data_IF_692914045202
#
_entry.id   IF_692914045202
#
_cell.length_a   1.000
_cell.length_b   1.000
_cell.length_c   1.000
_cell.angle_alpha   90.00
_cell.angle_beta   90.00
_cell.angle_gamma   90.00
#
_symmetry.space_group_name_H-M   'P 1'
#
loop_
_entity.id
_entity.type
_entity.pdbx_description
1 polymer ?
#
# COMPACT_ATOMS: atom_id res chain seq x y z
N UNK A 1 -4.28 20.12 2.23
CA UNK A 1 -4.79 21.24 2.27
C UNK A 1 -5.88 21.73 1.05
N UNK A 2 -5.55 21.37 -0.34
CA UNK A 2 -6.91 21.89 -0.74
C UNK A 2 -8.17 21.07 -1.18
N UNK A 3 -8.27 19.55 -0.66
CA UNK A 3 -9.25 18.87 -0.82
C UNK A 3 -10.33 19.34 0.37
N UNK A 4 -9.85 19.24 1.71
CA UNK A 4 -10.42 19.38 2.82
C UNK A 4 -10.93 20.68 3.30
N UNK A 5 -10.60 21.61 2.58
CA UNK A 5 -10.91 23.14 2.03
C UNK A 5 -12.49 22.76 1.65
N UNK A 6 -12.39 22.23 0.66
CA UNK A 6 -13.85 21.98 0.17
C UNK A 6 -15.39 20.50 0.15
N UNK A 7 -14.15 20.08 0.72
CA UNK A 7 -14.59 18.61 1.57
C UNK A 7 -14.15 18.13 2.80
N UNK A 8 -14.75 19.11 3.88
CA UNK A 8 -14.41 18.38 4.93
C UNK A 8 -14.81 17.43 5.81
N UNK A 9 -15.45 16.11 5.27
CA UNK A 9 -15.86 15.05 5.61
C UNK A 9 -15.20 13.95 4.93
N UNK A 10 -14.78 14.33 3.83
CA UNK A 10 -13.68 13.12 2.69
C UNK A 10 -12.49 12.90 3.44
N UNK A 11 -12.43 11.29 3.93
CA UNK A 11 -11.29 10.28 4.02
C UNK A 11 -10.29 10.58 2.85
N UNK A 12 -9.46 10.92 2.85
CA UNK A 12 -7.80 10.99 2.17
C UNK A 12 -7.31 9.86 2.45
N UNK A 13 -7.17 8.55 1.37
CA UNK A 13 -6.49 7.26 1.17
C UNK A 13 -5.68 7.87 -0.21
N UNK A 14 -4.21 7.66 0.31
CA UNK A 14 -3.74 7.31 -0.96
C UNK A 14 -4.19 5.98 -1.77
N UNK A 15 -3.71 6.19 -2.89
CA UNK A 15 -4.02 4.83 -4.28
C UNK A 15 -3.05 3.95 -3.92
N UNK A 16 -3.67 2.22 -3.57
CA UNK A 16 -2.76 1.52 -3.44
C UNK A 16 -2.26 1.41 -4.42
N UNK A 17 -2.67 1.27 -5.59
CA UNK A 17 -2.02 1.27 -7.10
C UNK A 17 -0.46 1.99 -7.60
N UNK A 18 -0.81 3.32 -6.91
CA UNK A 18 0.40 4.12 -7.03
C UNK A 18 0.95 4.02 -5.62
N UNK A 19 1.12 3.99 -4.92
CA UNK A 19 1.98 3.17 -3.67
C UNK A 19 3.01 2.27 -3.86
N UNK A 20 2.27 0.82 -4.60
CA UNK A 20 2.92 -0.27 -4.68
C UNK A 20 3.87 0.10 -6.36
N UNK A 21 3.20 0.78 -7.06
CA UNK A 21 4.00 1.08 -8.56
C UNK A 21 5.24 2.45 -7.72
N UNK A 22 4.99 3.22 -7.12
CA UNK A 22 5.93 3.82 -6.69
C UNK A 22 7.24 3.23 -5.84
N UNK A 23 6.76 1.97 -4.85
CA UNK A 23 8.11 1.10 -4.56
C UNK A 23 8.43 0.33 -5.50
N UNK A 24 7.55 -0.19 -6.39
CA UNK A 24 8.80 -1.10 -6.80
C UNK A 24 9.57 -0.75 -8.13
N UNK A 25 9.50 0.80 -8.31
CA UNK A 25 10.14 1.22 -9.50
C UNK A 25 11.77 1.31 -8.84
N UNK A 26 12.03 1.03 -7.78
CA UNK A 26 13.16 0.87 -7.62
C UNK A 26 14.13 -0.80 -7.05
N UNK A 27 13.08 -1.82 -7.51
CA UNK A 27 12.80 -3.09 -7.49
C UNK A 27 13.54 -4.10 -8.63
N UNK A 28 14.71 -4.59 -8.21
CA UNK A 28 15.07 -4.88 -9.62
C UNK A 28 14.04 -5.92 -10.62
N UNK A 29 14.33 -6.26 -11.95
CA UNK A 29 13.18 -7.19 -12.39
C UNK A 29 13.22 -8.53 -12.32
N UNK A 30 14.61 -9.01 -12.12
CA UNK A 30 13.90 -10.61 -10.95
C UNK A 30 13.72 -10.67 -10.06
N UNK A 31 13.50 -9.67 -9.35
CA UNK A 31 12.99 -9.94 -8.16
C UNK A 31 11.50 -8.72 -7.92
N UNK A 32 11.33 -8.41 -8.98
CA UNK A 32 9.90 -7.64 -8.99
C UNK A 32 8.70 -8.86 -8.97
N UNK A 33 8.63 -9.81 -9.62
CA UNK A 33 7.01 -11.09 -9.20
C UNK A 33 7.65 -11.16 -7.42
N UNK A 34 8.62 -11.48 -6.80
CA UNK A 34 8.77 -11.78 -5.60
C UNK A 34 8.59 -10.49 -4.56
N UNK A 35 8.81 -9.80 -4.64
CA UNK A 35 8.58 -8.52 -3.96
C UNK A 35 6.97 -8.55 -4.01
N UNK A 36 6.37 -8.33 -5.28
CA UNK A 36 4.75 -7.82 -5.68
C UNK A 36 4.08 -9.31 -5.16
N UNK A 37 4.27 -10.88 -4.80
CA UNK A 37 4.05 -11.26 -4.20
C UNK A 37 4.16 -11.60 -2.77
N UNK A 38 4.83 -11.11 -2.19
CA UNK A 38 5.03 -10.69 -0.78
C UNK A 38 4.33 -9.43 -0.59
N UNK A 39 3.82 -8.53 -1.08
CA UNK A 39 2.56 -7.27 -1.11
C UNK A 39 1.58 -7.74 -1.13
N UNK A 40 1.50 -8.75 -1.72
CA UNK A 40 -0.32 -9.49 -1.66
C UNK A 40 -1.22 -9.58 -0.83
N UNK A 41 -0.43 -10.47 0.33
CA UNK A 41 -1.33 -10.66 1.51
C UNK A 41 -1.74 -9.08 2.14
N UNK A 42 -0.72 -8.38 2.56
CA UNK A 42 -0.90 -6.92 3.15
C UNK A 42 -2.41 -6.34 2.77
N UNK A 43 -1.91 -5.93 1.51
CA UNK A 43 -3.36 -5.36 0.86
C UNK A 43 -4.50 -5.84 0.50
N UNK A 44 -4.93 -7.44 1.19
CA UNK A 44 -5.40 -8.01 1.17
C UNK A 44 -5.89 -8.82 2.29
N UNK A 45 -5.32 -8.05 3.22
CA UNK A 45 -5.97 -8.70 4.55
C UNK A 45 -7.41 -8.16 4.91
N UNK A 46 -8.00 -8.77 5.79
CA UNK A 46 -9.20 -8.61 6.26
C UNK A 46 -9.72 -7.86 6.98
N UNK A 47 -8.56 -7.48 7.94
CA UNK A 47 -8.32 -6.28 9.11
C UNK A 47 -6.99 -5.82 8.84
N UNK A 48 -6.53 -4.24 9.43
CA UNK A 48 -5.87 -3.43 9.36
C UNK A 48 -4.84 -4.79 10.38
N UNK A 49 -5.11 -5.10 11.95
CA UNK A 49 -4.50 -5.62 12.31
C UNK A 49 -3.46 -6.74 11.14
N UNK A 50 -4.12 -7.54 10.74
CA UNK A 50 -4.13 -8.59 10.19
C UNK A 50 -3.02 -8.34 9.45
N UNK A 51 -2.91 -7.20 8.16
CA UNK A 51 -1.90 -6.58 7.85
C UNK A 51 -0.53 -6.34 8.03
N UNK A 52 -0.40 -5.74 9.70
CA UNK A 52 0.41 -5.32 10.46
C UNK A 52 1.48 -6.91 11.13
N UNK A 53 0.96 -7.80 11.17
CA UNK A 53 1.43 -9.14 11.53
C UNK A 53 2.82 -9.55 10.82
N UNK A 54 2.79 -8.65 9.86
CA UNK A 54 4.46 -9.57 8.94
C UNK A 54 5.69 -8.67 9.87
N UNK A 55 5.18 -7.67 10.57
CA UNK A 55 6.18 -6.80 11.13
C UNK A 55 6.85 -6.87 12.42
N UNK A 56 5.90 -7.94 12.81
CA UNK A 56 6.47 -8.84 14.31
C UNK A 56 7.13 -9.89 13.84
N UNK A 57 8.26 -9.41 14.17
CA UNK A 57 9.77 -10.72 13.95
C UNK A 57 10.02 -11.06 14.82
#
# INVERSE_FOLDING_TARGET
QAITACYPKTEIQKCIIHQIRNSTRYVSYKDLKKVTADLKPIYKAATEEMALVDQLG
#
